data_IF_969867137012
#
_entry.id   IF_969867137012
#
_cell.length_a   1.000
_cell.length_b   1.000
_cell.length_c   1.000
_cell.angle_alpha   90.00
_cell.angle_beta   90.00
_cell.angle_gamma   90.00
#
_symmetry.space_group_name_H-M   'P 1'
#
loop_
_entity.id
_entity.type
_entity.pdbx_description
1 polymer ?
#
# COMPACT_ATOMS: atom_id res chain seq x y z
N UNK A 1 49.11 9.98 24.96
CA UNK A 1 48.03 9.28 24.48
C UNK A 1 47.53 10.36 23.36
N UNK A 2 47.52 10.48 22.33
CA UNK A 2 47.06 11.03 20.98
C UNK A 2 45.60 10.12 20.88
N UNK A 3 44.56 9.80 20.90
CA UNK A 3 43.66 9.48 20.42
C UNK A 3 42.61 10.60 20.29
N UNK A 4 42.09 10.60 18.81
CA UNK A 4 41.16 11.04 18.15
C UNK A 4 41.70 12.04 17.20
N UNK A 5 42.26 11.36 15.66
CA UNK A 5 41.97 11.71 14.31
C UNK A 5 42.12 10.53 13.51
N UNK A 6 40.64 9.76 13.79
CA UNK A 6 40.41 9.21 12.54
C UNK A 6 39.15 10.26 11.67
N UNK A 7 39.55 10.86 11.02
CA UNK A 7 38.48 11.78 10.05
C UNK A 7 37.98 10.36 9.11
N UNK A 8 36.32 10.18 9.29
CA UNK A 8 35.79 9.54 8.36
C UNK A 8 36.16 9.89 7.23
N UNK A 9 37.01 9.09 6.11
CA UNK A 9 37.38 9.15 4.66
C UNK A 9 35.87 8.60 3.87
N UNK A 10 35.28 9.29 3.51
CA UNK A 10 33.83 8.93 2.32
C UNK A 10 34.29 8.66 1.33
N UNK A 11 35.96 9.02 0.86
CA UNK A 11 35.94 8.90 -0.50
C UNK A 11 36.39 7.21 -0.64
N UNK A 12 36.56 6.50 0.29
CA UNK A 12 36.57 4.94 -0.45
C UNK A 12 35.25 4.46 0.47
N UNK A 13 34.21 5.25 0.60
CA UNK A 13 32.99 4.53 1.11
C UNK A 13 32.77 4.43 -0.51
N UNK A 14 32.95 3.30 -0.89
CA UNK A 14 31.68 2.64 -2.07
C UNK A 14 30.30 2.68 -1.73
N UNK A 15 30.12 3.43 -1.86
CA UNK A 15 28.30 3.51 -1.83
C UNK A 15 27.72 2.52 -2.22
N UNK A 16 27.39 0.92 -1.77
CA UNK A 16 26.90 0.41 -2.31
C UNK A 16 25.39 1.06 -3.05
N UNK A 17 25.68 1.39 -4.48
CA UNK A 17 24.38 1.61 -5.10
C UNK A 17 23.30 1.11 -4.42
N UNK A 18 22.13 1.50 -3.65
CA UNK A 18 21.22 1.12 -3.16
C UNK A 18 20.92 0.03 -4.10
N UNK A 19 21.24 -1.67 -3.51
CA UNK A 19 20.77 -2.43 -4.63
C UNK A 19 19.33 -2.73 -5.19
N UNK A 20 19.19 -1.29 -6.06
CA UNK A 20 17.86 -1.64 -6.58
C UNK A 20 18.03 -3.55 -7.58
N UNK A 21 18.29 -4.14 -6.92
CA UNK A 21 17.71 -5.52 -7.41
C UNK A 21 16.66 -5.22 -8.52
N UNK A 22 17.09 -5.77 -9.29
CA UNK A 22 16.26 -5.81 -10.86
C UNK A 22 15.18 -6.70 -10.47
N UNK A 23 14.38 -6.46 -9.26
CA UNK A 23 13.03 -6.20 -9.95
C UNK A 23 12.58 -5.21 -10.36
N UNK A 24 12.09 -5.99 -12.23
CA UNK A 24 12.04 -5.30 -12.81
C UNK A 24 11.25 -4.42 -12.30
N UNK A 25 10.52 -2.72 -13.20
CA UNK A 25 9.56 -2.53 -13.10
C UNK A 25 8.18 -3.50 -12.74
N UNK A 26 7.33 -3.10 -12.31
CA UNK A 26 5.78 -4.00 -11.59
C UNK A 26 5.50 -4.07 -12.70
N UNK A 27 4.51 -4.62 -13.16
CA UNK A 27 3.98 -5.06 -14.55
C UNK A 27 2.75 -4.55 -13.76
N UNK A 28 2.26 -3.40 -14.61
CA UNK A 28 1.52 -2.14 -14.48
C UNK A 28 -0.18 -3.27 -14.63
N UNK A 29 -0.40 -4.44 -15.55
CA UNK A 29 -1.95 -4.67 -15.25
C UNK A 29 -1.65 -5.73 -13.84
N UNK A 30 -1.09 -6.75 -13.26
CA UNK A 30 -0.94 -7.22 -12.36
C UNK A 30 -0.95 -5.52 -10.80
N UNK A 31 -0.51 -4.89 -11.42
CA UNK A 31 -0.33 -3.43 -10.22
C UNK A 31 -2.24 -3.04 -10.23
N UNK A 32 -2.64 -2.81 -11.34
CA UNK A 32 -4.59 -2.70 -11.71
C UNK A 32 -5.21 -3.68 -11.15
N UNK A 33 -4.72 -5.32 -11.29
CA UNK A 33 -5.31 -6.52 -10.69
C UNK A 33 -5.43 -6.37 -9.12
N UNK A 34 -4.56 -6.27 -8.55
CA UNK A 34 -4.33 -6.03 -7.18
C UNK A 34 -4.70 -4.72 -6.64
N UNK A 35 -5.01 -3.71 -7.16
CA UNK A 35 -5.60 -2.75 -7.05
C UNK A 35 -7.21 -2.62 -6.91
N UNK A 36 -7.45 -3.19 -7.87
CA UNK A 36 -9.09 -3.74 -7.89
C UNK A 36 -9.60 -4.51 -7.05
N UNK A 37 -8.70 -5.83 -6.71
CA UNK A 37 -9.10 -6.68 -5.52
C UNK A 37 -8.93 -6.26 -4.05
N UNK A 38 -8.10 -4.96 -3.85
CA UNK A 38 -8.06 -4.88 -2.55
C UNK A 38 -9.19 -3.62 -2.38
N UNK A 39 -9.53 -3.19 -3.26
CA UNK A 39 -10.95 -2.41 -3.26
C UNK A 39 -12.01 -3.10 -3.32
N UNK A 40 -12.39 -4.54 -3.85
CA UNK A 40 -13.45 -5.13 -3.65
C UNK A 40 -12.88 -6.04 -2.21
N UNK A 41 -12.24 -5.93 -1.70
CA UNK A 41 -12.01 -6.39 -0.08
C UNK A 41 -12.06 -5.49 0.85
N UNK A 42 -11.75 -4.37 0.42
CA UNK A 42 -12.51 -3.02 1.58
C UNK A 42 -13.75 -2.68 1.33
N UNK A 43 -14.67 -3.19 -0.02
CA UNK A 43 -15.97 -2.76 -0.35
C UNK A 43 -16.46 -4.35 0.81
N UNK A 44 -16.23 -5.09 1.10
CA UNK A 44 -16.63 -5.92 2.26
C UNK A 44 -16.54 -6.08 3.10
N UNK A 45 -15.82 -5.21 3.48
CA UNK A 45 -15.31 -4.42 5.44
C UNK A 45 -15.98 -3.28 5.19
N UNK A 46 -16.47 -2.86 4.67
CA UNK A 46 -17.08 -1.66 4.30
C UNK A 46 -18.69 -2.03 4.69
N UNK A 47 -19.48 -2.96 4.46
CA UNK A 47 -20.19 -3.84 4.51
C UNK A 47 -20.10 -3.85 5.98
N UNK A 48 -18.98 -4.86 6.28
CA UNK A 48 -19.20 -5.34 8.17
C UNK A 48 -19.33 -4.17 8.73
N UNK A 49 -18.49 -2.96 8.56
CA UNK A 49 -18.47 -1.83 9.49
C UNK A 49 -19.76 -1.16 9.16
N UNK A 50 -20.89 -1.83 8.99
CA UNK A 50 -21.91 -0.80 8.41
C UNK A 50 -21.96 0.75 7.80
N UNK A 51 -20.82 0.67 6.83
CA UNK A 51 -20.83 2.30 6.22
C UNK A 51 -20.90 1.96 4.52
N UNK A 52 -21.86 0.16 4.47
CA UNK A 52 -21.93 -0.29 2.90
C UNK A 52 -20.78 0.19 2.03
N UNK A 53 -21.15 0.06 0.89
CA UNK A 53 -19.76 0.07 0.01
C UNK A 53 -19.64 1.72 -0.68
N UNK A 54 -18.55 1.88 -0.64
CA UNK A 54 -18.38 3.14 -0.96
C UNK A 54 -18.25 3.22 -2.74
N UNK A 55 -18.68 4.65 -3.10
CA UNK A 55 -18.70 4.75 -4.37
C UNK A 55 -17.35 5.26 -4.48
N UNK A 56 -16.57 4.58 -6.06
CA UNK A 56 -15.21 5.03 -5.76
C UNK A 56 -15.06 6.33 -7.04
N UNK A 57 -14.56 7.34 -6.53
CA UNK A 57 -13.85 8.32 -7.86
C UNK A 57 -13.22 7.71 -8.93
N UNK A 58 -13.28 8.40 -10.26
CA UNK A 58 -12.59 8.01 -11.17
C UNK A 58 -10.79 8.12 -11.14
N UNK A 59 -11.04 9.13 -10.12
CA UNK A 59 -9.57 9.91 -10.19
C UNK A 59 -8.89 8.90 -9.00
N UNK A 60 -9.65 8.11 -8.31
CA UNK A 60 -8.90 7.10 -7.43
C UNK A 60 -9.04 5.32 -8.00
N UNK A 61 -10.16 5.23 -8.78
CA UNK A 61 -9.72 4.15 -9.87
C UNK A 61 -8.64 3.87 -10.50
N UNK A 62 -8.39 4.84 -11.39
CA UNK A 62 -7.58 5.13 -12.44
C UNK A 62 -5.94 5.47 -11.67
N UNK A 63 -5.96 5.40 -10.11
CA UNK A 63 -4.28 5.50 -10.04
C UNK A 63 -3.38 4.76 -10.42
N UNK A 64 -3.48 3.32 -10.59
CA UNK A 64 -2.61 2.38 -10.89
C UNK A 64 -2.14 2.68 -12.11
N UNK A 65 -2.85 3.28 -13.35
CA UNK A 65 -2.45 3.65 -14.65
C UNK A 65 -1.65 5.30 -14.73
N UNK A 66 -2.10 6.12 -13.87
CA UNK A 66 -1.79 7.83 -13.54
C UNK A 66 -0.21 7.41 -12.96
N UNK A 67 0.05 6.00 -11.73
CA UNK A 67 1.57 6.11 -11.22
C UNK A 67 2.49 5.01 -12.58
N UNK A 68 1.85 4.58 -13.22
CA UNK A 68 2.54 3.54 -14.60
C UNK A 68 2.99 4.46 -15.39
N UNK A 69 1.87 5.68 -15.76
CA UNK A 69 2.57 6.81 -16.84
C UNK A 69 3.44 7.62 -16.11
N UNK A 70 3.99 7.65 -14.54
CA UNK A 70 5.07 8.33 -14.18
C UNK A 70 5.86 7.52 -14.05
N UNK A 71 5.75 6.43 -13.99
CA UNK A 71 6.74 5.13 -14.20
C UNK A 71 7.93 5.55 -13.00
N UNK A 72 9.11 4.47 -12.79
CA UNK A 72 10.47 5.41 -11.82
C UNK A 72 10.06 4.76 -10.48
N UNK A 73 10.82 5.69 -9.78
CA UNK A 73 10.43 5.61 -8.31
C UNK A 73 8.92 5.54 -7.93
N UNK A 74 8.25 7.01 -8.62
CA UNK A 74 6.69 7.15 -7.96
C UNK A 74 5.83 5.72 -8.44
N UNK A 75 6.33 5.18 -9.54
CA UNK A 75 5.27 3.87 -9.87
C UNK A 75 5.94 2.75 -8.86
N UNK A 76 7.16 2.49 -8.68
CA UNK A 76 7.61 1.18 -7.62
C UNK A 76 7.07 1.71 -6.64
N UNK A 77 6.98 2.84 -5.97
CA UNK A 77 6.39 2.94 -4.44
C UNK A 77 5.06 3.27 -4.42
N UNK A 78 4.29 2.68 -5.63
CA UNK A 78 2.75 3.01 -5.57
C UNK A 78 2.79 1.70 -5.73
N UNK A 79 3.36 0.99 -6.31
CA UNK A 79 3.31 -0.87 -6.43
C UNK A 79 3.12 -1.53 -4.98
N UNK A 80 4.33 -0.67 -4.84
CA UNK A 80 4.51 -1.32 -2.82
C UNK A 80 3.20 -1.13 -2.23
N UNK A 81 3.73 0.12 -2.12
CA UNK A 81 2.05 0.29 -1.19
C UNK A 81 0.47 0.03 -1.40
N UNK A 82 0.59 -0.66 -2.79
CA UNK A 82 -0.79 -1.61 -3.08
C UNK A 82 -0.14 -3.14 -2.09
N UNK A 83 0.86 -3.70 -2.61
CA UNK A 83 1.35 -4.82 -1.82
C UNK A 83 0.99 -4.57 -0.59
N UNK A 84 1.61 -3.13 0.14
CA UNK A 84 1.14 -3.13 1.60
C UNK A 84 -0.34 -3.27 2.19
N UNK A 85 -1.04 -3.15 1.54
CA UNK A 85 -2.61 -2.90 1.99
C UNK A 85 -2.60 -4.30 1.14
N UNK A 86 -2.77 -4.92 0.81
CA UNK A 86 -3.23 -6.25 0.21
C UNK A 86 -2.79 -7.20 1.48
N UNK A 87 -1.40 -6.99 2.04
CA UNK A 87 -0.98 -7.56 3.18
C UNK A 87 -1.18 -7.52 4.50
N UNK A 88 -2.22 -6.36 4.72
CA UNK A 88 -3.07 -6.45 5.88
C UNK A 88 -4.28 -6.74 5.36
N UNK A 89 -5.25 -6.56 4.41
CA UNK A 89 -6.36 -6.59 4.23
C UNK A 89 -6.67 -7.91 4.21
N UNK A 90 -5.87 -8.92 3.39
CA UNK A 90 -6.53 -10.51 3.16
C UNK A 90 -6.80 -10.98 4.85
N UNK A 91 -5.41 -10.95 5.61
CA UNK A 91 -5.76 -11.64 7.07
C UNK A 91 -6.99 -10.64 8.00
N UNK A 92 -6.74 -9.75 7.10
CA UNK A 92 -7.76 -8.47 8.41
C UNK A 92 -9.32 -9.09 8.03
N UNK A 93 -9.71 -9.26 6.48
CA UNK A 93 -10.91 -9.72 6.22
C UNK A 93 -11.57 -11.01 6.40
N UNK A 94 -10.24 -12.22 6.18
CA UNK A 94 -10.35 -13.36 6.93
C UNK A 94 -10.85 -13.33 8.25
N UNK A 95 -10.27 -13.02 9.45
CA UNK A 95 -10.39 -13.09 10.83
C UNK A 95 -11.94 -12.28 10.80
N UNK A 96 -12.21 -11.36 10.23
CA UNK A 96 -13.57 -10.56 10.47
C UNK A 96 -14.42 -11.71 10.39
N UNK A 97 -14.58 -12.40 8.97
CA UNK A 97 -15.51 -13.04 8.59
C UNK A 97 -15.74 -14.45 9.23
N UNK A 98 -14.33 -14.68 9.96
CA UNK A 98 -14.26 -15.79 10.49
C UNK A 98 -15.34 -15.86 12.32
N UNK A 99 -14.45 -14.54 12.58
CA UNK A 99 -15.67 -14.46 13.84
C UNK A 99 -17.38 -13.73 13.75
N UNK A 100 -17.38 -13.13 12.34
CA UNK A 100 -19.01 -12.63 11.96
C UNK A 100 -19.99 -14.08 11.75
N UNK A 101 -18.92 -14.79 11.49
CA UNK A 101 -19.60 -16.67 11.30
C UNK A 101 -19.69 -16.84 12.26
N UNK A 102 -19.04 -16.60 13.64
CA UNK A 102 -19.57 -17.15 14.86
C UNK A 102 -20.56 -16.54 15.81
N UNK A 103 -21.11 -15.52 15.38
CA UNK A 103 -21.82 -14.39 15.52
C UNK A 103 -21.57 -13.33 16.34
N UNK A 104 -20.29 -13.15 16.42
CA UNK A 104 -20.14 -12.12 16.97
C UNK A 104 -19.71 -10.91 16.29
N UNK A 105 -20.12 -9.89 16.99
CA UNK A 105 -20.15 -8.05 16.81
C UNK A 105 -18.54 -7.79 16.42
N UNK A 106 -18.48 -7.98 14.88
CA UNK A 106 -17.15 -7.10 14.46
C UNK A 106 -16.80 -5.71 13.54
N UNK A 107 -17.89 -5.30 13.97
CA UNK A 107 -18.19 -3.59 13.43
C UNK A 107 -17.15 -2.81 14.04
N UNK A 108 -16.71 -2.52 15.21
CA UNK A 108 -15.61 -2.06 15.23
C UNK A 108 -14.52 -2.07 14.83
N UNK A 109 -13.92 -3.97 14.77
CA UNK A 109 -12.94 -3.92 14.40
C UNK A 109 -12.68 -4.01 12.62
N UNK A 110 -13.99 -3.92 11.69
CA UNK A 110 -14.22 -3.80 10.92
C UNK A 110 -14.19 -2.49 10.20
N UNK A 111 -14.63 -1.49 11.19
CA UNK A 111 -14.59 -0.04 10.82
C UNK A 111 -13.06 0.54 11.04
N UNK A 112 -12.06 -0.25 11.68
CA UNK A 112 -10.71 0.12 11.53
C UNK A 112 -10.05 -0.22 11.00
N UNK A 113 -10.02 -1.45 10.52
CA UNK A 113 -9.98 -2.22 8.93
C UNK A 113 -9.89 -1.07 7.86
N UNK A 114 -11.36 -0.51 7.62
CA UNK A 114 -11.25 0.27 6.90
C UNK A 114 -10.83 1.32 6.95
N UNK A 115 -10.99 2.10 7.78
CA UNK A 115 -10.07 3.23 8.20
C UNK A 115 -8.21 3.32 7.73
N UNK A 116 -7.80 2.06 8.07
CA UNK A 116 -6.50 1.65 7.81
C UNK A 116 -6.38 1.87 6.13
N UNK A 117 -7.35 1.21 5.35
CA UNK A 117 -7.00 1.03 4.01
C UNK A 117 -7.37 2.24 3.38
N UNK A 118 -8.40 3.43 4.02
CA UNK A 118 -8.54 4.37 3.07
C UNK A 118 -7.44 5.63 3.57
N UNK A 119 -6.66 5.55 4.66
CA UNK A 119 -5.68 6.29 5.05
C UNK A 119 -4.35 6.07 4.04
N UNK A 120 -4.33 4.34 3.54
CA UNK A 120 -3.32 4.14 3.26
C UNK A 120 -3.77 4.46 1.45
N UNK A 121 -4.62 4.49 1.64
CA UNK A 121 -4.95 4.47 -0.19
C UNK A 121 -4.85 5.88 -0.55
N UNK A 122 -5.56 7.10 0.54
CA UNK A 122 -5.08 8.48 0.28
C UNK A 122 -3.33 8.36 0.34
N UNK A 123 -2.50 8.27 0.72
CA UNK A 123 -0.81 8.22 0.99
C UNK A 123 -0.25 8.04 -0.11
N UNK A 124 -0.93 6.72 -0.79
CA UNK A 124 -0.44 6.01 -2.51
C UNK A 124 -1.22 7.81 -3.46
N UNK A 125 -2.10 7.74 -2.91
CA UNK A 125 -2.56 9.49 -4.06
C UNK A 125 -1.83 10.10 -3.81
N UNK A 126 -1.28 11.17 -2.74
CA UNK A 126 -0.65 11.90 -2.48
C UNK A 126 0.86 12.15 -3.18
N UNK A 127 1.29 10.55 -2.75
CA UNK A 127 3.01 9.90 -3.54
C UNK A 127 2.86 10.50 -5.14
N UNK A 128 1.76 9.82 -5.46
CA UNK A 128 1.47 10.17 -7.35
C UNK A 128 1.67 11.28 -7.75
N UNK A 129 0.52 12.39 -6.60
CA UNK A 129 0.28 13.29 -7.50
C UNK A 129 1.74 15.12 -6.84
N UNK A 130 2.37 14.35 -5.66
CA UNK A 130 3.76 14.84 -5.31
C UNK A 130 4.82 15.12 -6.66
N UNK A 131 4.67 14.63 -7.92
CA UNK A 131 5.66 14.39 -8.58
C UNK A 131 5.05 15.34 -9.97
#
# INVERSE_FOLDING_TARGET
MNALSNEFDLAEATMLSPDTGTAGEPDPALVTEQWEAVHEAAAAVGVLAQLGRETIAPEVADLPQRAARKGGWHYAMAARGIDDIAAFMQPGLRALLALTAKGQDTTAAALTLWREFHAARCAIGELVETA
#
